data_IF_944569012504
#
_entry.id   IF_944569012504
#
_cell.length_a   1.000
_cell.length_b   1.000
_cell.length_c   1.000
_cell.angle_alpha   90.00
_cell.angle_beta   90.00
_cell.angle_gamma   90.00
#
_symmetry.space_group_name_H-M   'P 1'
#
loop_
_entity.id
_entity.type
_entity.pdbx_description
1 polymer ?
#
# COMPACT_ATOMS: atom_id res chain seq x y z
N UNK A 1 -4.20 1.59 9.22
CA UNK A 1 -3.76 -0.12 8.42
C UNK A 1 -4.87 0.32 7.57
N UNK A 2 -6.13 -0.06 7.79
CA UNK A 2 -7.75 -0.30 6.57
C UNK A 2 -7.37 0.89 6.06
N UNK A 3 -7.45 2.05 6.15
CA UNK A 3 -7.12 2.91 5.33
C UNK A 3 -6.22 2.61 3.61
N UNK A 4 -5.12 2.28 4.23
CA UNK A 4 -4.19 2.37 2.48
C UNK A 4 -4.97 0.66 1.72
N UNK A 5 -5.65 -0.06 2.19
CA UNK A 5 -6.23 -1.28 1.87
C UNK A 5 -7.64 -1.04 1.25
N UNK A 6 -8.21 0.05 1.55
CA UNK A 6 -9.51 0.59 1.57
C UNK A 6 -9.63 1.38 0.42
N UNK A 7 -8.08 2.54 0.57
CA UNK A 7 -7.73 3.31 -0.87
C UNK A 7 -7.43 2.65 -1.70
N UNK A 8 -6.67 1.58 -1.90
CA UNK A 8 -6.29 0.49 -3.36
C UNK A 8 -7.77 -0.40 -3.36
N UNK A 9 -8.35 -0.29 -2.71
CA UNK A 9 -9.56 -1.02 -3.32
C UNK A 9 -10.59 -0.04 -3.55
N UNK A 10 -10.76 0.67 -3.24
CA UNK A 10 -11.67 1.52 -3.72
C UNK A 10 -11.10 2.31 -5.25
N UNK A 11 -9.64 2.35 -5.41
CA UNK A 11 -9.71 2.57 -7.16
C UNK A 11 -10.20 1.74 -8.06
N UNK A 12 -10.99 0.23 -7.63
CA UNK A 12 -11.35 -0.05 -8.92
C UNK A 12 -12.82 0.30 -9.57
N UNK A 13 -12.89 -0.06 -10.87
CA UNK A 13 -12.10 -0.16 -11.94
C UNK A 13 -11.44 1.19 -12.49
N UNK A 14 -10.15 0.50 -13.17
CA UNK A 14 -9.32 1.47 -14.00
C UNK A 14 -9.48 1.34 -15.49
N UNK A 15 -10.96 1.47 -15.80
CA UNK A 15 -11.60 1.76 -17.38
C UNK A 15 -10.73 3.00 -18.39
N UNK A 16 -10.90 3.59 -19.05
CA UNK A 16 -10.27 4.38 -19.66
C UNK A 16 -10.91 5.49 -19.26
N UNK A 17 -12.17 5.75 -19.24
CA UNK A 17 -13.15 6.62 -18.02
C UNK A 17 -12.63 7.15 -16.78
N UNK A 18 -12.01 6.24 -16.04
CA UNK A 18 -11.43 6.13 -14.38
C UNK A 18 -10.31 6.54 -14.27
N UNK A 19 -9.09 6.42 -14.73
CA UNK A 19 -8.15 7.21 -15.12
C UNK A 19 -8.47 8.73 -15.82
N UNK A 20 -8.55 9.80 -15.19
CA UNK A 20 -8.39 10.99 -15.82
C UNK A 20 -6.87 11.00 -16.72
N UNK A 21 -6.60 10.74 -17.81
CA UNK A 21 -5.84 10.15 -18.84
C UNK A 21 -5.90 11.83 -19.63
N UNK A 22 -4.39 12.20 -19.51
CA UNK A 22 -4.24 13.54 -20.14
C UNK A 22 -4.98 13.99 -21.48
N UNK A 23 -5.70 14.97 -21.79
CA UNK A 23 -6.55 15.22 -23.08
C UNK A 23 -5.84 14.83 -23.92
N UNK A 24 -6.90 14.01 -25.24
CA UNK A 24 -6.72 13.23 -25.96
C UNK A 24 -6.15 13.54 -27.13
N UNK A 25 -5.04 14.34 -27.68
CA UNK A 25 -4.26 14.77 -28.87
C UNK A 25 -3.24 14.25 -29.15
N UNK A 26 -3.21 12.47 -28.79
CA UNK A 26 -2.57 11.62 -29.95
C UNK A 26 -2.70 10.31 -29.94
N UNK A 27 -3.35 9.78 -31.16
CA UNK A 27 -3.05 8.89 -31.75
C UNK A 27 -2.66 7.08 -31.68
N UNK A 28 -3.35 6.52 -30.66
CA UNK A 28 -3.43 5.42 -30.92
C UNK A 28 -4.50 4.31 -29.67
N UNK A 29 -5.60 3.53 -30.26
CA UNK A 29 -5.77 2.83 -29.18
C UNK A 29 -4.92 1.91 -28.67
N UNK A 30 -4.09 1.21 -29.46
CA UNK A 30 -3.10 0.50 -28.72
C UNK A 30 -2.09 1.48 -27.63
N UNK A 31 -1.88 2.45 -27.49
CA UNK A 31 -1.34 3.12 -26.60
C UNK A 31 -1.94 3.54 -25.47
N UNK A 32 -3.26 3.88 -25.68
CA UNK A 32 -4.45 3.84 -24.15
C UNK A 32 -4.08 2.18 -23.69
N UNK A 33 -4.70 1.29 -24.06
CA UNK A 33 -4.52 -0.45 -23.77
C UNK A 33 -2.99 -0.59 -23.19
N UNK A 34 -2.18 0.30 -23.83
CA UNK A 34 -0.86 -0.11 -23.12
C UNK A 34 -0.54 0.63 -21.54
N UNK A 35 -1.09 1.80 -21.30
CA UNK A 35 -1.07 3.15 -20.22
C UNK A 35 -1.96 2.06 -19.50
N UNK A 36 -3.32 1.64 -19.50
CA UNK A 36 -4.14 0.79 -18.84
C UNK A 36 -3.55 -0.28 -18.48
N UNK A 37 -3.00 -1.43 -18.45
CA UNK A 37 -2.04 -2.71 -18.73
C UNK A 37 -1.01 -2.15 -17.88
N UNK A 38 -0.18 -1.26 -18.06
CA UNK A 38 0.71 -0.61 -16.75
C UNK A 38 0.37 -0.03 -15.49
N UNK A 39 -0.95 0.90 -15.40
CA UNK A 39 -1.26 1.36 -14.48
C UNK A 39 -1.82 0.08 -13.45
N UNK A 40 -2.52 -0.86 -14.32
CA UNK A 40 -3.15 -1.91 -13.76
C UNK A 40 -2.25 -3.01 -13.04
N UNK A 41 -0.47 -3.11 -13.68
CA UNK A 41 0.42 -3.44 -13.13
C UNK A 41 0.97 -2.96 -12.29
N UNK A 42 1.05 -1.76 -12.28
CA UNK A 42 1.58 -0.90 -11.10
C UNK A 42 0.96 -0.51 -9.93
N UNK A 43 -0.59 -1.20 -10.00
CA UNK A 43 -1.43 -1.20 -8.78
C UNK A 43 -1.25 -2.43 -8.06
N UNK A 44 -1.27 -3.46 -8.73
CA UNK A 44 -0.44 -4.74 -8.29
C UNK A 44 0.62 -4.77 -7.80
N UNK A 45 1.36 -4.10 -8.01
CA UNK A 45 3.40 -3.91 -7.42
C UNK A 45 3.10 -3.51 -5.89
N UNK A 46 2.10 -2.07 -6.33
CA UNK A 46 1.81 -1.15 -5.15
C UNK A 46 1.17 -1.97 -4.11
N UNK A 47 -0.02 -3.08 -4.21
CA UNK A 47 -0.58 -3.48 -3.27
C UNK A 47 0.25 -4.66 -2.81
N UNK A 48 0.94 -5.33 -3.80
CA UNK A 48 2.30 -6.53 -3.43
C UNK A 48 2.67 -5.76 -2.13
N UNK A 49 3.55 -4.88 -2.22
CA UNK A 49 4.30 -3.90 -1.40
C UNK A 49 3.75 -3.36 -0.09
N UNK A 50 2.16 -3.17 -0.47
CA UNK A 50 1.36 -2.70 0.86
C UNK A 50 0.94 -4.23 1.66
N UNK A 51 0.90 -4.63 1.23
CA UNK A 51 0.87 -6.43 1.62
C UNK A 51 2.14 -6.44 2.64
N UNK A 52 3.35 -6.80 1.64
CA UNK A 52 4.47 -6.87 2.78
C UNK A 52 4.71 -6.12 3.94
N UNK A 53 4.41 -4.65 4.04
CA UNK A 53 4.62 -3.79 4.97
C UNK A 53 3.76 -3.83 6.33
N UNK A 54 2.27 -4.51 5.75
CA UNK A 54 1.38 -4.45 7.13
C UNK A 54 2.01 -6.12 7.53
N UNK A 55 2.51 -7.12 6.84
CA UNK A 55 2.96 -8.21 7.41
C UNK A 55 4.47 -7.48 8.24
N UNK A 56 5.39 -6.91 7.75
CA UNK A 56 6.56 -6.47 8.59
C UNK A 56 5.83 -5.63 10.09
N UNK A 57 5.05 -4.56 9.75
CA UNK A 57 4.05 -4.50 10.90
C UNK A 57 3.57 -5.56 11.94
N UNK A 58 2.58 -6.77 11.37
CA UNK A 58 2.38 -7.31 12.34
C UNK A 58 3.19 -8.26 12.89
N UNK A 59 4.52 -8.58 12.57
CA UNK A 59 5.32 -9.28 13.34
C UNK A 59 6.41 -7.90 14.60
N UNK A 60 5.50 -7.14 14.56
CA UNK A 60 5.65 -6.13 15.60
C UNK A 60 4.30 -5.45 16.37
N UNK A 61 4.09 -5.90 16.87
CA UNK A 61 2.71 -5.99 18.05
C UNK A 61 3.02 -5.96 19.48
N UNK A 62 2.49 -5.44 20.30
CA UNK A 62 2.70 -5.40 21.67
C UNK A 62 2.30 -6.68 22.43
N UNK A 63 2.88 -7.19 23.45
CA UNK A 63 2.71 -8.12 24.19
C UNK A 63 1.22 -7.64 25.00
N UNK A 64 0.32 -8.62 26.19
CA UNK A 64 -0.74 -8.32 27.05
C UNK A 64 -0.25 -7.68 28.11
N UNK A 65 0.92 -7.40 28.86
CA UNK A 65 1.28 -7.02 29.67
C UNK A 65 0.84 -5.36 30.31
N UNK A 66 1.31 -5.07 31.56
CA UNK A 66 1.43 -3.93 32.39
C UNK A 66 2.09 -2.43 31.27
N UNK A 67 3.59 -3.31 31.54
CA UNK A 67 4.40 -3.11 30.68
C UNK A 67 5.19 -3.44 29.25
N UNK A 68 4.36 -2.99 27.97
CA UNK A 68 3.94 -3.95 26.88
C UNK A 68 5.43 -4.01 26.13
N UNK A 69 5.65 -5.28 25.78
CA UNK A 69 6.87 -5.05 25.06
C UNK A 69 6.49 -5.45 23.62
N UNK A 70 7.72 -5.49 22.32
CA UNK A 70 7.20 -5.73 21.54
C UNK A 70 7.30 -7.35 21.12
N UNK A 71 6.59 -7.91 20.71
CA UNK A 71 6.56 -9.47 20.55
C UNK A 71 7.93 -9.78 19.94
N UNK A 72 8.00 -9.52 18.71
CA UNK A 72 9.46 -9.55 17.81
C UNK A 72 10.82 -9.40 17.80
N UNK A 73 10.62 -7.78 18.43
CA UNK A 73 12.35 -7.66 19.13
C UNK A 73 12.06 -7.51 20.65
N UNK A 74 11.34 -7.80 21.57
CA UNK A 74 11.21 -7.49 22.87
C UNK A 74 11.82 -6.59 23.35
N UNK A 75 11.82 -5.11 22.84
CA UNK A 75 12.26 -3.49 22.65
C UNK A 75 10.48 -3.16 23.67
N UNK A 76 11.11 -2.27 24.51
CA UNK A 76 10.04 -1.40 24.92
C UNK A 76 8.74 -1.10 23.76
N UNK A 77 7.47 -1.40 23.88
CA UNK A 77 6.30 -0.77 23.08
C UNK A 77 6.17 0.40 23.12
N UNK A 78 5.80 1.44 22.11
CA UNK A 78 6.18 0.95 20.52
C UNK A 78 7.67 0.59 20.19
N UNK A 79 8.31 -0.28 19.84
CA UNK A 79 9.65 -0.41 19.19
C UNK A 79 10.22 0.64 18.38
N UNK A 80 11.69 0.59 18.22
CA UNK A 80 12.05 1.68 17.04
C UNK A 80 11.35 1.12 16.25
N UNK A 81 11.53 0.01 15.54
CA UNK A 81 11.32 -0.15 14.15
C UNK A 81 9.85 -0.26 13.54
N UNK A 82 9.31 -1.05 14.92
CA UNK A 82 7.08 -0.33 14.42
C UNK A 82 7.15 1.25 14.26
N UNK A 83 8.25 2.11 14.84
CA UNK A 83 7.95 3.61 14.89
C UNK A 83 8.12 3.71 13.43
N UNK A 84 9.65 3.39 13.16
CA UNK A 84 10.00 3.91 11.76
C UNK A 84 9.31 3.44 10.74
N UNK A 85 8.09 2.26 10.52
CA UNK A 85 7.69 1.63 9.34
C UNK A 85 7.04 2.85 9.83
N UNK A 86 6.06 2.84 10.60
CA UNK A 86 4.38 3.50 10.40
C UNK A 86 4.95 4.94 10.22
N UNK A 87 5.58 5.63 10.40
CA UNK A 87 6.16 6.38 10.28
C UNK A 87 6.77 6.76 8.77
N UNK A 88 7.09 5.59 7.52
CA UNK A 88 6.88 5.89 6.49
C UNK A 88 5.69 5.25 5.85
N UNK A 89 4.62 4.98 6.23
CA UNK A 89 3.92 4.91 5.78
C UNK A 89 2.78 5.76 5.79
N UNK A 90 2.94 7.11 6.57
CA UNK A 90 1.73 8.04 7.03
C UNK A 90 0.51 7.22 7.83
#
# INVERSE_FOLDING_TARGET
>A
MEGILERSDRAVPWEPDTVGLPDARSDSALARINDVAFYANARNEVSALAGVCLDLLGLHRPDEGDDPRCQGCRLPWPCPTFAEISRLLG
#
